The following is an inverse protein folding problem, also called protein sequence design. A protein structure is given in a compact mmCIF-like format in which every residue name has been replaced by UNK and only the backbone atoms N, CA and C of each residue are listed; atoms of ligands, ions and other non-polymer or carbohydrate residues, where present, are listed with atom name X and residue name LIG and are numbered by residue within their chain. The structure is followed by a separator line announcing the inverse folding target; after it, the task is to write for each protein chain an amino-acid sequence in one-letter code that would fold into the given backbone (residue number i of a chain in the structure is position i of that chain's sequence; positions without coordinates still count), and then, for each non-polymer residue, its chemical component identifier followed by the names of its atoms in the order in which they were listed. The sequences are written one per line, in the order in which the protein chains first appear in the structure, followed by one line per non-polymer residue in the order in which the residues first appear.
data_IF_889426087872
#
_entry.id   IF_889426087872
#
_cell.length_a   1.000
_cell.length_b   1.000
_cell.length_c   1.000
_cell.angle_alpha   90.00
_cell.angle_beta   90.00
_cell.angle_gamma   90.00
#
_symmetry.space_group_name_H-M   'P 1'
#
loop_
_entity.id
_entity.type
_entity.pdbx_description
1 polymer ?
#
# COMPACT_ATOMS: atom_id res chain seq x y z
N UNK A 1 5.31 31.86 8.18
CA UNK A 1 5.86 31.19 9.23
C UNK A 1 5.63 29.79 8.93
N UNK A 2 5.85 28.64 8.64
CA UNK A 2 5.74 27.30 8.67
C UNK A 2 5.88 27.09 9.72
N UNK A 3 4.28 26.81 10.94
CA UNK A 3 4.67 25.97 12.25
C UNK A 3 5.35 24.56 12.17
N UNK A 4 6.33 24.43 12.88
CA UNK A 4 7.23 23.06 12.97
C UNK A 4 6.01 22.19 13.52
N UNK A 5 5.76 21.36 12.92
CA UNK A 5 4.85 20.04 13.87
C UNK A 5 5.72 19.41 14.93
N UNK A 6 5.62 19.69 15.77
CA UNK A 6 5.98 19.05 17.08
C UNK A 6 6.29 17.44 16.40
N UNK A 7 7.27 16.48 15.62
CA UNK A 7 7.47 15.28 15.64
C UNK A 7 6.82 14.74 17.58
N UNK A 8 5.51 14.56 17.47
CA UNK A 8 4.99 13.74 18.70
C UNK A 8 5.84 12.40 18.20
N UNK A 9 6.98 11.65 19.68
CA UNK A 9 7.52 10.52 19.18
C UNK A 9 6.43 9.23 19.75
N UNK A 10 5.36 8.37 18.32
CA UNK A 10 4.77 7.96 18.42
C UNK A 10 4.76 6.50 19.59
N UNK A 11 4.41 6.85 20.89
CA UNK A 11 4.52 5.34 22.06
C UNK A 11 4.40 3.90 21.70
N UNK A 12 5.27 3.28 21.53
CA UNK A 12 4.80 2.04 21.20
C UNK A 12 4.36 1.40 22.38
N UNK A 13 3.02 1.06 22.00
CA UNK A 13 2.15 -0.02 22.87
C UNK A 13 0.66 0.65 23.23
N UNK A 14 0.15 0.84 22.67
CA UNK A 14 -1.32 1.32 22.25
C UNK A 14 -1.76 0.38 21.78
N UNK A 15 -2.81 -0.43 22.95
CA UNK A 15 -3.38 -1.53 22.72
C UNK A 15 -4.76 -0.71 21.87
N UNK A 16 -4.87 -1.24 20.37
CA UNK A 16 -5.62 -1.04 19.41
C UNK A 16 -7.13 -2.01 20.14
N UNK A 17 -8.22 -1.21 20.59
CA UNK A 17 -9.66 -1.77 20.75
C UNK A 17 -10.00 -2.78 19.66
N UNK A 18 -10.40 -3.77 19.78
CA UNK A 18 -11.00 -4.86 18.26
C UNK A 18 -12.24 -3.69 16.96
N UNK A 19 -13.01 -3.08 17.78
CA UNK A 19 -14.00 -2.29 16.49
C UNK A 19 -13.77 -1.08 16.77
N UNK A 20 -12.43 -1.06 16.62
CA UNK A 20 -11.46 0.58 16.45
C UNK A 20 -11.93 0.68 14.77
N UNK A 21 -12.54 2.23 14.42
CA UNK A 21 -12.48 3.06 13.41
C UNK A 21 -11.94 4.13 13.16
N UNK A 22 -11.14 4.87 12.69
CA UNK A 22 -10.95 5.86 12.48
C UNK A 22 -12.05 7.01 12.31
N UNK A 23 -12.48 8.83 12.97
CA UNK A 23 -13.26 9.31 12.62
C UNK A 23 -12.44 10.41 12.63
N UNK A 24 -13.13 11.51 12.00
CA UNK A 24 -12.63 12.73 11.62
C UNK A 24 -13.02 13.54 13.04
N UNK A 25 -13.67 13.11 13.90
CA UNK A 25 -14.22 13.59 15.08
C UNK A 25 -12.32 13.48 16.22
N UNK A 26 -11.72 12.74 15.96
CA UNK A 26 -10.31 12.39 16.42
C UNK A 26 -9.60 13.56 16.25
N UNK A 27 -8.32 13.43 17.18
CA UNK A 27 -6.89 13.96 16.61
C UNK A 27 -6.37 13.27 15.09
N UNK A 28 -5.89 14.08 14.41
CA UNK A 28 -5.47 13.14 13.16
C UNK A 28 -4.11 12.98 13.46
N UNK A 29 -3.82 11.56 13.32
CA UNK A 29 -3.06 10.89 13.54
C UNK A 29 -2.47 10.66 14.73
N UNK A 30 -3.57 10.70 15.78
CA UNK A 30 -3.38 10.50 17.13
C UNK A 30 -2.59 8.94 17.10
N UNK A 31 -1.82 8.66 18.42
CA UNK A 31 -1.21 7.22 18.63
C UNK A 31 -2.22 5.87 18.18
N UNK A 32 -3.87 6.08 18.14
CA UNK A 32 -4.55 4.52 18.22
C UNK A 32 -4.81 4.80 16.53
N UNK A 33 -4.78 6.04 16.15
CA UNK A 33 -5.39 6.05 14.63
C UNK A 33 -3.75 5.58 13.92
N UNK A 34 -2.95 5.76 14.37
CA UNK A 34 -1.31 5.51 13.56
C UNK A 34 -0.84 4.16 13.86
N UNK A 35 -1.60 3.43 15.38
CA UNK A 35 -1.73 1.92 15.13
C UNK A 35 -2.68 0.64 14.70
N UNK A 36 -3.69 1.61 14.24
CA UNK A 36 -4.78 1.11 12.98
C UNK A 36 -4.21 1.14 11.85
N UNK A 37 -3.51 2.03 11.51
CA UNK A 37 -3.13 2.06 10.15
C UNK A 37 -2.18 1.02 9.82
N UNK A 38 -1.22 1.33 10.64
CA UNK A 38 0.44 0.28 11.03
C UNK A 38 -0.46 -1.05 10.93
N UNK A 39 -1.11 -1.53 11.64
CA UNK A 39 -1.68 -3.25 11.66
C UNK A 39 -2.28 -3.44 10.12
N UNK A 40 -3.05 -2.54 9.82
CA UNK A 40 -3.89 -2.37 8.38
C UNK A 40 -2.62 -2.78 7.72
N UNK A 41 -1.48 -2.14 7.23
CA UNK A 41 -0.14 -1.94 6.44
C UNK A 41 0.50 -3.82 6.74
N UNK A 42 0.34 -4.05 7.95
CA UNK A 42 1.38 -5.02 8.10
C UNK A 42 0.32 -6.09 8.17
N UNK A 43 -1.05 -6.25 8.26
CA UNK A 43 -1.96 -7.60 7.75
C UNK A 43 -2.35 -7.49 5.85
N UNK A 44 -1.99 -6.59 5.43
CA UNK A 44 -2.16 -6.55 4.42
C UNK A 44 -0.59 -6.99 3.08
N UNK A 45 0.27 -6.77 3.87
CA UNK A 45 1.80 -7.19 3.78
C UNK A 45 1.70 -8.75 3.85
N UNK A 46 1.35 -8.77 4.73
CA UNK A 46 1.49 -10.44 5.13
C UNK A 46 0.27 -10.99 4.23
N UNK A 47 -0.82 -11.26 3.79
CA UNK A 47 -1.48 -11.33 2.55
C UNK A 47 -0.71 -11.48 1.49
N UNK A 48 -0.51 -10.19 1.11
CA UNK A 48 0.64 -10.35 -0.17
C UNK A 48 1.92 -11.56 -0.26
N UNK A 49 2.39 -11.58 1.02
CA UNK A 49 3.52 -12.49 0.79
C UNK A 49 3.34 -14.03 0.70
N UNK A 50 2.05 -14.33 1.46
CA UNK A 50 1.31 -15.08 1.32
C UNK A 50 0.72 -15.73 0.47
N UNK A 51 0.05 -14.94 -0.53
CA UNK A 51 -0.07 -14.76 -1.93
C UNK A 51 0.88 -15.23 -2.72
N UNK A 52 1.68 -14.74 -2.64
CA UNK A 52 3.24 -14.90 -3.40
C UNK A 52 3.67 -16.02 -3.53
N UNK A 53 3.86 -16.63 -1.96
CA UNK A 53 4.36 -17.83 -2.13
C UNK A 53 4.07 -19.28 -2.55
N UNK A 54 2.25 -18.95 -2.33
CA UNK A 54 1.24 -20.15 -2.74
C UNK A 54 1.63 -20.15 -4.31
N UNK A 55 1.71 -18.79 -4.83
CA UNK A 55 1.59 -19.06 -6.52
C UNK A 55 2.87 -19.28 -6.93
N UNK A 56 3.81 -19.30 -6.27
CA UNK A 56 5.25 -19.81 -6.63
C UNK A 56 5.47 -21.28 -6.20
N UNK A 57 4.16 -21.82 -5.72
CA UNK A 57 4.62 -23.39 -4.85
C UNK A 57 3.57 -24.14 -6.17
N UNK A 58 2.50 -23.19 -6.61
CA UNK A 58 1.25 -23.64 -8.24
C UNK A 58 2.51 -23.46 -9.08
N UNK A 59 3.35 -22.58 -9.16
CA UNK A 59 4.14 -22.58 -10.61
C UNK A 59 5.52 -23.71 -10.62
N UNK A 60 5.79 -24.05 -9.36
CA UNK A 60 6.76 -25.10 -9.02
C UNK A 60 6.06 -26.43 -9.40
N UNK A 61 5.12 -27.09 -8.56
CA UNK A 61 4.26 -27.79 -8.95
C UNK A 61 3.71 -28.35 -10.56
N UNK A 62 3.45 -27.07 -11.38
CA UNK A 62 2.77 -26.83 -12.42
C UNK A 62 3.78 -27.77 -13.87
N UNK A 63 5.08 -27.92 -13.26
CA UNK A 63 6.06 -28.20 -14.18
C UNK A 63 5.74 -29.79 -14.84
N UNK A 64 5.21 -30.27 -14.23
CA UNK A 64 4.73 -31.98 -14.99
C UNK A 64 3.78 -31.43 -15.65
N UNK A 65 4.47 -32.36 -16.99
CA UNK A 65 3.96 -33.03 -18.26
C UNK A 65 2.55 -32.52 -18.70
N UNK A 66 2.57 -31.80 -19.67
CA UNK A 66 1.51 -31.54 -20.41
C UNK A 66 1.65 -32.07 -22.16
N UNK A 67 0.47 -32.60 -22.01
CA UNK A 67 0.69 -33.64 -23.57
C UNK A 67 -0.12 -33.05 -24.56
N UNK A 68 -0.88 -31.64 -24.53
CA UNK A 68 -1.28 -30.96 -25.67
C UNK A 68 -0.46 -29.84 -25.74
N UNK A 69 -0.26 -29.48 -27.35
CA UNK A 69 0.43 -27.94 -27.86
C UNK A 69 -0.85 -26.97 -27.20
N UNK A 70 -2.20 -26.91 -27.27
CA UNK A 70 -3.03 -26.22 -26.79
C UNK A 70 -3.06 -25.56 -25.40
N UNK A 71 -3.00 -26.81 -24.76
CA UNK A 71 -2.85 -26.86 -23.29
C UNK A 71 -1.32 -26.23 -22.42
N UNK A 72 -0.21 -26.92 -23.22
CA UNK A 72 0.98 -25.64 -23.20
C UNK A 72 0.71 -24.57 -23.20
N UNK A 73 0.17 -23.77 -24.68
CA UNK A 73 0.00 -22.45 -24.66
C UNK A 73 -0.86 -21.42 -23.87
N UNK A 74 -1.95 -22.32 -23.60
CA UNK A 74 -2.72 -22.01 -21.92
C UNK A 74 -2.20 -21.64 -20.99
N UNK A 75 -1.50 -22.55 -20.65
CA UNK A 75 -0.37 -22.60 -19.37
C UNK A 75 0.81 -21.85 -19.44
N UNK A 76 1.15 -21.46 -20.15
CA UNK A 76 2.44 -20.35 -20.54
C UNK A 76 1.62 -19.00 -20.61
N UNK A 77 0.26 -18.94 -21.08
CA UNK A 77 -0.64 -17.51 -20.93
C UNK A 77 -1.11 -17.57 -19.27
N UNK A 78 -1.26 -18.53 -18.50
CA UNK A 78 -1.53 -18.48 -16.87
C UNK A 78 -0.52 -17.98 -16.46
N UNK A 79 1.16 -18.71 -16.17
CA UNK A 79 1.97 -18.87 -16.14
C UNK A 79 2.21 -17.38 -16.14
N UNK A 80 2.42 -16.43 -17.50
CA UNK A 80 2.82 -15.14 -17.50
C UNK A 80 1.66 -14.35 -17.01
N UNK A 81 0.61 -14.06 -16.47
CA UNK A 81 -0.44 -13.65 -15.72
C UNK A 81 0.02 -13.71 -14.40
N UNK A 82 0.44 -15.03 -13.77
CA UNK A 82 0.59 -15.28 -12.43
C UNK A 82 1.68 -14.04 -12.26
N UNK A 83 2.98 -14.45 -13.40
CA UNK A 83 4.31 -13.68 -12.84
C UNK A 83 4.10 -12.55 -12.94
N UNK A 84 3.02 -11.64 -13.40
CA UNK A 84 2.69 -10.46 -13.62
C UNK A 84 2.33 -10.08 -12.34
N UNK A 85 1.28 -10.80 -11.53
CA UNK A 85 0.13 -10.44 -10.61
C UNK A 85 1.48 -10.94 -9.14
N UNK A 86 2.62 -11.12 -9.73
CA UNK A 86 3.80 -11.69 -8.65
C UNK A 86 4.29 -10.39 -8.37
N UNK A 87 4.87 -9.52 -9.85
CA UNK A 87 5.17 -8.59 -9.83
C UNK A 87 4.43 -7.07 -10.04
N UNK A 88 3.73 -7.20 -9.74
CA UNK A 88 2.62 -6.07 -8.80
C UNK A 88 2.38 -6.09 -7.79
N UNK A 89 2.71 -7.70 -6.79
CA UNK A 89 2.29 -7.99 -5.57
C UNK A 89 3.73 -6.92 -4.57
N UNK A 90 4.76 -7.62 -5.76
CA UNK A 90 6.36 -7.55 -4.88
C UNK A 90 6.58 -5.67 -4.58
N UNK A 91 6.13 -4.95 -6.19
CA UNK A 91 5.72 -3.85 -6.70
C UNK A 91 5.11 -3.22 -4.70
N UNK A 92 3.64 -3.36 -4.51
CA UNK A 92 2.89 -2.93 -3.87
C UNK A 92 3.64 -2.93 -2.19
N UNK A 93 4.31 -4.50 -2.20
CA UNK A 93 5.09 -4.81 -0.53
C UNK A 93 5.96 -3.80 -0.42
N UNK A 94 6.72 -3.05 -1.84
CA UNK A 94 8.07 -1.79 -1.38
C UNK A 94 7.33 -0.77 -1.03
N UNK A 95 5.57 -0.09 -1.44
CA UNK A 95 4.96 0.64 -1.30
C UNK A 95 4.56 0.77 0.47
N UNK A 96 4.46 -1.05 0.84
CA UNK A 96 3.92 -1.16 2.36
C UNK A 96 4.78 -0.64 3.05
N UNK A 97 5.90 -0.95 2.40
CA UNK A 97 7.24 -1.31 3.26
C UNK A 97 7.44 0.39 3.94
N UNK A 98 7.55 1.31 2.79
CA UNK A 98 7.97 2.62 2.83
C UNK A 98 7.08 3.70 3.40
N UNK A 99 5.49 2.52 3.52
CA UNK A 99 4.35 3.47 4.36
C UNK A 99 4.91 3.16 5.88
N UNK A 100 5.26 1.97 6.11
CA UNK A 100 5.85 1.66 7.39
C UNK A 100 7.20 1.94 7.85
N UNK A 101 7.74 2.75 7.19
CA UNK A 101 8.95 3.29 7.97
C UNK A 101 8.43 4.88 7.53
N UNK A 102 7.36 5.59 6.99
CA UNK A 102 6.92 6.65 7.43
C UNK A 102 5.87 6.87 8.85
N UNK A 103 4.82 5.75 8.91
CA UNK A 103 4.55 5.42 10.67
C UNK A 103 5.94 5.76 11.21
N UNK A 104 7.02 5.16 11.32
CA UNK A 104 8.10 4.65 12.56
C UNK A 104 8.61 6.19 12.08
N UNK A 105 8.88 7.30 11.45
CA UNK A 105 9.25 8.86 11.26
C UNK A 105 8.05 9.74 11.50
N UNK A 106 6.66 8.60 11.81
CA UNK A 106 5.93 10.13 12.33
C UNK A 106 5.42 10.79 11.26
N UNK A 107 5.30 10.47 9.91
CA UNK A 107 5.17 11.47 9.07
C UNK A 107 4.39 10.75 7.97
N UNK A 108 3.58 9.09 8.55
CA UNK A 108 2.25 8.45 8.03
C UNK A 108 1.62 9.77 7.37
N UNK A 109 0.27 9.91 6.74
CA UNK A 109 -0.75 10.29 6.99
C UNK A 109 -1.01 11.66 5.99
N UNK A 110 0.20 12.37 5.81
CA UNK A 110 0.64 13.63 5.31
C UNK A 110 1.05 13.48 3.62
N UNK A 111 0.21 14.56 2.97
CA UNK A 111 0.55 14.96 1.80
C UNK A 111 2.19 14.68 1.92
N UNK A 112 2.98 14.54 0.74
CA UNK A 112 4.63 14.48 0.86
C UNK A 112 5.00 15.61 -0.20
N UNK A 113 3.94 16.51 -0.96
CA UNK A 113 3.98 17.63 -1.75
C UNK A 113 3.54 18.49 -0.76
N UNK A 114 2.50 18.99 -0.25
CA UNK A 114 1.80 19.78 0.72
C UNK A 114 2.20 19.89 2.22
N UNK A 115 2.23 18.27 2.71
CA UNK A 115 2.54 18.60 3.75
C UNK A 115 1.45 18.72 4.97
N UNK A 116 0.04 18.88 4.20
CA UNK A 116 -1.49 18.52 4.40
C UNK A 116 -1.67 17.07 5.06
N UNK A 117 -2.87 17.29 5.51
CA UNK A 117 -3.35 15.69 5.99
C UNK A 117 -4.05 15.03 4.91
N UNK A 118 -3.73 14.07 4.98
CA UNK A 118 -4.58 13.27 3.21
C UNK A 118 -6.19 12.66 3.81
N UNK A 119 -6.85 12.48 3.45
CA UNK A 119 -8.19 12.56 3.95
C UNK A 119 -8.33 11.65 4.38
N UNK A 120 -8.92 10.74 5.84
CA UNK A 120 -8.85 9.46 5.98
C UNK A 120 -9.87 8.27 4.68
N UNK A 121 -10.72 8.77 4.15
CA UNK A 121 -11.86 7.86 3.27
C UNK A 121 -10.67 7.40 2.51
N UNK A 122 -9.72 8.22 2.12
CA UNK A 122 -8.41 8.13 1.08
C UNK A 122 -7.36 6.89 1.77
N UNK A 123 -7.05 7.56 3.27
CA UNK A 123 -6.12 6.36 3.66
C UNK A 123 -6.79 5.03 4.17
N UNK A 124 -7.78 5.10 4.20
CA UNK A 124 -8.83 3.85 4.23
C UNK A 124 -9.26 3.27 3.30
N UNK A 125 -9.40 4.23 1.73
CA UNK A 125 -9.64 3.01 0.65
C UNK A 125 -7.72 3.16 0.24
N UNK A 126 -6.95 3.46 0.55
CA UNK A 126 -5.08 3.45 -0.30
C UNK A 126 -4.31 3.69 0.98
N UNK A 127 -4.05 2.69 1.53
CA UNK A 127 -3.07 2.71 2.80
C UNK A 127 -2.16 3.18 2.68
N UNK A 128 -1.20 2.98 1.35
CA UNK A 128 -0.16 3.92 1.09
C UNK A 128 -0.03 4.76 0.54
N UNK A 129 -0.77 5.68 0.39
CA UNK A 129 -1.08 7.25 -0.78
C UNK A 129 -0.28 7.75 0.03
N UNK A 130 0.51 8.48 -0.39
CA UNK A 130 1.19 9.94 -0.76
C UNK A 130 1.36 10.95 -0.64
N UNK A 131 -0.38 11.16 -1.59
CA UNK A 131 -0.38 12.57 -1.90
C UNK A 131 -2.14 12.63 -1.48
N UNK A 132 -2.46 13.57 -0.99
CA UNK A 132 -3.60 14.34 -1.11
C UNK A 132 -4.35 13.88 -2.53
N UNK A 133 -5.67 13.89 -2.63
CA UNK A 133 -6.57 13.86 -3.59
C UNK A 133 -6.42 14.80 -4.84
N UNK A 134 -6.35 16.27 -4.33
CA UNK A 134 -5.73 17.36 -5.19
C UNK A 134 -4.90 17.39 -5.47
N UNK A 135 -3.43 16.53 -5.03
CA UNK A 135 -2.20 16.96 -5.42
C UNK A 135 -2.05 15.80 -6.49
N UNK A 136 -2.37 14.31 -6.38
CA UNK A 136 -2.53 13.55 -7.32
C UNK A 136 -3.34 14.11 -8.48
N UNK A 137 -4.47 14.76 -8.27
CA UNK A 137 -4.89 15.19 -9.62
C UNK A 137 -4.45 16.27 -10.58
N UNK A 138 -3.53 17.09 -9.59
CA UNK A 138 -2.34 17.63 -10.21
C UNK A 138 -1.59 16.90 -10.98
N UNK A 139 -0.52 16.05 -10.40
CA UNK A 139 0.21 15.45 -10.69
C UNK A 139 -0.64 14.24 -12.11
N UNK A 140 -1.65 13.97 -11.96
CA UNK A 140 -1.92 13.43 -13.88
C UNK A 140 -2.06 14.55 -14.42
N UNK A 141 -2.90 15.37 -14.95
CA UNK A 141 -2.79 16.52 -15.01
C UNK A 141 -1.35 17.21 -15.76
N UNK A 142 -0.42 17.38 -15.05
CA UNK A 142 1.20 17.68 -15.59
C UNK A 142 1.72 16.30 -16.72
N UNK A 143 1.41 15.16 -16.11
CA UNK A 143 1.64 13.81 -17.11
C UNK A 143 0.83 13.93 -18.23
N UNK A 144 -0.54 14.48 -18.67
CA UNK A 144 -1.20 14.46 -19.35
C UNK A 144 -0.49 15.58 -20.44
N UNK A 145 -0.20 17.10 -19.95
CA UNK A 145 0.46 17.74 -20.67
C UNK A 145 2.17 17.60 -21.41
N UNK A 146 2.25 16.34 -20.22
CA UNK A 146 4.03 16.40 -21.13
C UNK A 146 3.87 15.15 -22.10
N UNK A 147 2.57 14.69 -21.76
CA UNK A 147 2.30 13.48 -23.00
C UNK A 147 2.05 13.77 -24.08
N UNK A 148 1.47 15.04 -24.49
CA UNK A 148 0.89 15.61 -25.92
C UNK A 148 2.07 16.93 -26.42
N UNK A 149 3.08 16.66 -25.73
CA UNK A 149 4.83 17.64 -26.45
C UNK A 149 5.53 16.62 -26.57
#
# INVERSE_FOLDING_TARGET
MAKKATKKSVKRGVTLPPDYKPTKKEEFMSPVMVQYFEQKLRTWREDLLNASSSTLLQLQEGNEFEPDIADRATTETNRSLELRTRDRARKLVVKIDSALERVANSSYGYCDETGEPISLNRLEARPIATLSLEAQERHERMEKTHRDN
#
